data_IF_954237106792
#
_entry.id   IF_954237106792
#
_cell.length_a   1.000
_cell.length_b   1.000
_cell.length_c   1.000
_cell.angle_alpha   90.00
_cell.angle_beta   90.00
_cell.angle_gamma   90.00
#
_symmetry.space_group_name_H-M   'P 1'
#
loop_
_entity.id
_entity.type
_entity.pdbx_description
1 polymer ?
#
# COMPACT_ATOMS: atom_id res chain seq x y z
N UNK A 1 6.70 0.25 7.31
CA UNK A 1 4.95 -0.38 7.54
C UNK A 1 4.55 0.52 9.06
N UNK A 2 5.06 1.94 8.47
CA UNK A 2 4.53 2.57 9.75
C UNK A 2 3.04 3.01 9.58
N UNK A 3 2.40 2.81 8.90
CA UNK A 3 0.85 2.97 8.71
C UNK A 3 -0.26 1.63 8.33
N UNK A 4 0.35 0.80 9.13
CA UNK A 4 -0.23 -0.62 9.36
C UNK A 4 -0.27 -1.07 10.90
N UNK A 5 -1.16 -0.57 11.65
CA UNK A 5 -1.63 -1.13 12.76
C UNK A 5 -2.30 -2.42 12.83
N UNK A 6 -1.87 -3.25 13.80
CA UNK A 6 -1.94 -4.50 13.91
C UNK A 6 -0.71 -5.34 13.31
N UNK A 7 -0.68 -6.63 14.23
CA UNK A 7 0.29 -7.56 13.77
C UNK A 7 -0.12 -8.22 12.68
N UNK A 8 -1.46 -9.00 12.53
CA UNK A 8 -2.09 -9.37 11.67
C UNK A 8 -2.22 -8.81 10.52
N UNK A 9 -2.81 -7.82 10.69
CA UNK A 9 -3.07 -6.78 9.10
C UNK A 9 -1.25 -6.34 8.43
N UNK A 10 -0.77 -6.61 9.25
CA UNK A 10 1.01 -6.13 8.84
C UNK A 10 1.52 -7.70 7.82
N UNK A 11 0.95 -8.77 8.14
CA UNK A 11 1.40 -10.09 8.00
C UNK A 11 1.01 -10.94 7.18
N UNK A 12 -0.60 -10.36 6.72
CA UNK A 12 -1.35 -10.35 5.26
C UNK A 12 -1.06 -9.28 4.53
N UNK A 13 -0.54 -7.90 5.01
CA UNK A 13 0.12 -7.08 4.01
C UNK A 13 1.63 -7.47 3.08
N UNK A 14 2.10 -8.35 3.84
CA UNK A 14 3.33 -8.57 3.19
C UNK A 14 3.46 -10.30 2.86
N UNK A 15 2.11 -10.96 3.25
CA UNK A 15 2.09 -11.92 2.49
C UNK A 15 1.28 -11.63 1.13
N UNK A 16 0.66 -10.89 0.74
CA UNK A 16 0.07 -10.19 -0.60
C UNK A 16 1.32 -9.47 -1.36
N UNK A 17 2.21 -8.94 -0.93
CA UNK A 17 3.43 -8.05 -1.11
C UNK A 17 4.01 -9.29 -2.20
N UNK A 18 4.52 -10.72 -1.22
CA UNK A 18 5.07 -11.80 -1.17
C UNK A 18 4.20 -12.51 -2.62
N UNK A 19 3.13 -12.78 -2.94
CA UNK A 19 2.28 -13.07 -3.92
C UNK A 19 2.47 -12.57 -4.93
N UNK A 20 2.11 -11.54 -5.14
CA UNK A 20 2.15 -9.84 -6.14
C UNK A 20 3.70 -10.18 -6.43
N UNK A 21 4.81 -10.46 -5.70
CA UNK A 21 6.13 -10.68 -6.48
C UNK A 21 6.38 -11.93 -7.05
N UNK A 22 5.63 -13.20 -6.54
CA UNK A 22 5.91 -14.45 -7.29
C UNK A 22 5.26 -14.35 -8.55
N UNK A 23 3.69 -13.43 -8.92
CA UNK A 23 2.86 -13.29 -9.88
C UNK A 23 3.78 -12.44 -11.39
N UNK A 24 4.49 -11.37 -10.32
CA UNK A 24 5.50 -10.36 -11.04
C UNK A 24 6.78 -10.93 -11.51
N UNK A 25 7.20 -12.36 -11.39
CA UNK A 25 8.29 -12.64 -11.99
C UNK A 25 8.19 -14.00 -12.86
N UNK A 26 6.72 -14.05 -12.63
CA UNK A 26 6.16 -15.30 -14.06
C UNK A 26 5.79 -14.28 -15.21
N UNK A 27 5.28 -13.44 -15.05
CA UNK A 27 4.75 -12.06 -16.04
C UNK A 27 6.18 -11.55 -16.58
N UNK A 28 7.56 -11.37 -15.73
CA UNK A 28 8.25 -10.79 -16.45
C UNK A 28 8.68 -11.60 -17.40
N UNK A 29 8.86 -13.12 -17.26
CA UNK A 29 9.14 -14.93 -18.16
C UNK A 29 8.37 -14.29 -19.31
N UNK A 30 7.31 -13.95 -19.55
CA UNK A 30 6.47 -14.10 -20.71
C UNK A 30 6.52 -12.61 -21.44
N UNK A 31 7.01 -11.25 -21.04
CA UNK A 31 7.09 -10.37 -21.37
C UNK A 31 8.26 -10.21 -22.81
N UNK A 32 8.97 -11.00 -22.62
CA UNK A 32 9.80 -11.16 -23.23
C UNK A 32 9.46 -12.09 -24.70
N UNK A 33 8.53 -11.42 -25.09
CA UNK A 33 8.26 -12.53 -26.80
C UNK A 33 9.02 -12.00 -27.89
N UNK A 34 9.76 -12.94 -28.22
CA UNK A 34 10.78 -13.16 -29.05
C UNK A 34 10.17 -12.45 -30.77
N UNK A 35 8.70 -11.83 -30.73
CA UNK A 35 8.14 -11.45 -31.81
C UNK A 35 8.00 -9.88 -32.41
N UNK A 36 8.66 -9.22 -31.57
CA UNK A 36 8.87 -7.90 -31.52
C UNK A 36 10.11 -7.26 -31.45
N UNK A 37 11.17 -8.23 -32.27
CA UNK A 37 12.96 -7.68 -32.74
C UNK A 37 12.66 -7.07 -33.74
N UNK A 38 13.39 -5.75 -33.92
CA UNK A 38 14.63 -5.52 -33.50
C UNK A 38 13.76 -4.71 -32.06
N UNK A 39 13.00 -3.58 -32.35
CA UNK A 39 12.65 -2.35 -31.47
C UNK A 39 12.26 -2.71 -30.60
N UNK A 40 11.53 -4.17 -29.59
CA UNK A 40 10.91 -4.55 -28.77
C UNK A 40 9.87 -3.21 -28.13
N UNK A 41 9.44 -2.11 -28.54
CA UNK A 41 8.32 -1.52 -28.51
C UNK A 41 7.08 -1.82 -27.71
N UNK A 42 6.84 -3.39 -27.18
CA UNK A 42 5.89 -3.52 -26.74
C UNK A 42 6.02 -3.99 -25.22
N UNK A 43 6.91 -4.15 -24.91
CA UNK A 43 7.99 -4.32 -23.32
C UNK A 43 7.90 -2.53 -22.67
N UNK A 44 8.40 -1.57 -23.15
CA UNK A 44 8.65 -0.39 -22.90
C UNK A 44 7.20 0.30 -22.43
N UNK A 45 6.20 -0.18 -23.30
CA UNK A 45 4.65 0.00 -23.03
C UNK A 45 4.36 -0.95 -22.18
N UNK A 46 4.45 -1.77 -21.52
CA UNK A 46 4.03 -2.61 -20.94
C UNK A 46 4.46 -2.68 -19.44
N UNK A 47 6.27 -1.99 -19.18
CA UNK A 47 6.29 -1.16 -18.24
C UNK A 47 6.07 0.20 -17.81
N UNK A 48 6.32 0.78 -18.58
CA UNK A 48 4.99 2.05 -18.00
C UNK A 48 3.78 2.06 -17.94
N UNK A 49 3.20 1.22 -18.39
CA UNK A 49 1.38 0.67 -18.17
C UNK A 49 1.25 0.52 -16.41
N UNK A 50 2.61 -0.50 -16.26
CA UNK A 50 2.62 -1.23 -15.02
C UNK A 50 3.00 0.24 -13.97
N UNK A 51 3.81 0.75 -14.52
CA UNK A 51 4.40 2.04 -13.79
C UNK A 51 3.39 2.84 -13.34
N UNK A 52 2.74 3.61 -14.24
CA UNK A 52 1.36 4.25 -14.03
C UNK A 52 0.47 3.77 -13.54
N UNK A 53 0.05 2.64 -13.21
CA UNK A 53 -0.68 1.98 -12.50
C UNK A 53 -0.49 1.84 -10.93
N UNK A 54 0.96 1.67 -10.48
CA UNK A 54 1.63 1.66 -9.44
C UNK A 54 1.77 3.12 -8.85
N UNK A 55 1.74 4.06 -9.42
CA UNK A 55 1.57 4.87 -9.34
C UNK A 55 0.21 5.96 -9.34
N UNK A 56 -0.75 5.47 -9.92
CA UNK A 56 -2.25 5.71 -9.30
C UNK A 56 -2.91 5.23 -8.13
N UNK A 57 -2.13 3.39 -8.06
CA UNK A 57 -2.53 3.24 -7.00
C UNK A 57 -1.78 3.86 -5.22
N UNK A 58 -0.53 4.12 -5.56
CA UNK A 58 0.38 4.98 -4.74
C UNK A 58 0.04 6.67 -4.11
N UNK A 59 -0.84 7.24 -5.38
CA UNK A 59 -1.88 8.59 -4.97
C UNK A 59 -3.07 8.39 -4.81
N UNK A 60 -3.63 7.06 -4.84
CA UNK A 60 -4.74 6.93 -4.18
C UNK A 60 -5.00 6.07 -2.78
N UNK A 61 -3.64 5.34 -2.11
CA UNK A 61 -3.42 5.38 -1.32
C UNK A 61 -2.76 6.58 -0.39
N UNK A 62 -2.32 7.73 -1.01
CA UNK A 62 -1.79 9.02 -0.32
C UNK A 62 -3.50 9.71 0.08
N UNK A 63 -3.99 9.36 -1.00
CA UNK A 63 -5.43 10.60 -0.67
C UNK A 63 -6.02 9.59 0.13
N UNK A 64 -5.90 8.51 0.16
CA UNK A 64 -6.89 7.64 1.25
C UNK A 64 -6.64 8.16 2.71
N UNK A 65 -5.27 8.00 3.16
CA UNK A 65 -4.45 8.42 4.20
C UNK A 65 -4.70 9.76 4.72
N UNK A 66 -4.41 11.16 3.84
CA UNK A 66 -5.09 12.35 3.81
C UNK A 66 -6.33 12.58 4.33
N UNK A 67 -7.27 12.15 3.56
CA UNK A 67 -8.81 12.37 4.06
C UNK A 67 -8.82 11.78 5.39
N UNK A 68 -8.04 10.40 5.74
CA UNK A 68 -8.64 9.78 6.88
C UNK A 68 -7.88 10.65 8.01
N UNK A 69 -6.56 11.35 7.97
CA UNK A 69 -6.13 12.36 8.54
C UNK A 69 -6.90 13.38 9.04
N UNK A 70 -7.36 13.96 7.57
CA UNK A 70 -8.57 15.31 7.51
C UNK A 70 -9.22 14.67 8.64
N UNK A 71 -10.20 13.85 8.47
CA UNK A 71 -11.61 13.54 9.08
C UNK A 71 -11.51 12.75 10.56
N UNK A 72 -10.51 12.62 10.82
CA UNK A 72 -9.93 12.00 12.23
C UNK A 72 -9.39 13.52 12.90
N UNK A 73 -9.10 14.30 12.17
CA UNK A 73 -8.90 16.08 12.89
C UNK A 73 -9.77 16.45 13.06
N UNK A 74 -10.72 16.54 12.22
CA UNK A 74 -12.19 17.16 12.84
C UNK A 74 -13.59 16.80 13.26
N UNK A 75 -13.15 15.43 14.06
CA UNK A 75 -13.75 14.23 14.47
C UNK A 75 -13.25 14.09 16.36
N UNK A 76 -11.62 14.14 16.54
CA UNK A 76 -11.20 13.81 17.50
C UNK A 76 -10.46 14.97 18.40
N UNK A 77 -10.50 15.94 17.91
CA UNK A 77 -9.90 16.57 18.81
C UNK A 77 -8.33 16.44 19.33
N UNK A 78 -8.06 17.53 20.19
CA UNK A 78 -6.46 16.95 20.53
C UNK A 78 -6.37 15.67 21.39
N UNK A 79 -5.45 14.62 21.08
CA UNK A 79 -5.50 13.56 21.08
C UNK A 79 -5.55 13.20 22.31
N UNK A 80 -6.53 12.03 22.49
CA UNK A 80 -6.31 11.60 23.82
C UNK A 80 -5.48 10.57 24.30
N UNK A 81 -4.90 10.35 25.82
CA UNK A 81 -3.99 9.57 26.34
C UNK A 81 -4.28 8.47 25.51
N UNK A 82 -2.99 8.15 25.19
CA UNK A 82 -2.92 6.88 24.49
C UNK A 82 -3.37 5.97 25.72
N UNK A 83 -3.90 4.92 25.73
CA UNK A 83 -4.16 3.63 26.95
C UNK A 83 -3.17 2.79 26.97
N UNK A 84 -2.89 2.02 27.44
CA UNK A 84 -2.07 0.66 27.67
C UNK A 84 -2.82 -0.57 26.71
N UNK A 85 -3.88 -0.46 26.75
CA UNK A 85 -5.08 -1.26 26.60
C UNK A 85 -5.50 -1.13 24.93
N UNK A 86 -4.76 0.15 24.51
CA UNK A 86 -4.30 0.85 22.68
C UNK A 86 -3.41 0.37 22.20
N UNK A 87 -2.12 0.46 23.67
CA UNK A 87 -0.61 -0.08 22.78
C UNK A 87 -0.68 -2.09 22.83
N UNK A 88 -1.08 -2.52 24.02
CA UNK A 88 -1.23 -4.35 24.04
C UNK A 88 -2.66 -4.62 22.90
N UNK A 89 -3.60 -3.93 22.68
CA UNK A 89 -4.07 -4.85 21.62
C UNK A 89 -4.03 -4.86 20.28
N UNK A 90 -4.01 -6.00 19.62
CA UNK A 90 -4.06 -6.30 17.97
C UNK A 90 -5.02 -5.18 17.21
N UNK A 91 -4.85 -4.43 17.56
CA UNK A 91 -5.73 -3.14 17.09
C UNK A 91 -5.13 -2.53 15.50
N UNK A 92 -6.41 -2.83 14.46
CA UNK A 92 -6.01 -2.05 13.22
C UNK A 92 -5.88 -0.64 13.13
N UNK A 93 -4.79 0.06 12.39
CA UNK A 93 -4.91 1.55 12.33
C UNK A 93 -6.36 2.17 12.46
N UNK A 94 -7.43 1.69 11.77
CA UNK A 94 -8.47 2.21 12.10
C UNK A 94 -9.10 2.41 13.23
N UNK A 95 -8.83 1.10 13.88
CA UNK A 95 -9.27 0.74 15.64
C UNK A 95 -8.77 1.70 16.24
N UNK A 96 -7.06 2.11 16.12
CA UNK A 96 -6.13 2.66 17.00
C UNK A 96 -6.64 3.98 17.28
N UNK A 97 -7.11 4.85 18.63
CA UNK A 97 -7.29 5.98 18.55
C UNK A 97 -6.48 7.17 19.11
N UNK A 98 -6.34 7.78 18.15
CA UNK A 98 -4.82 8.84 18.04
C UNK A 98 -4.16 8.33 17.03
N UNK A 99 -4.10 7.18 16.05
CA UNK A 99 -3.09 6.87 14.78
C UNK A 99 -3.27 8.02 13.83
N UNK A 100 -2.22 8.74 13.91
CA UNK A 100 -2.16 9.10 12.65
C UNK A 100 -1.21 8.50 11.36
N UNK A 101 -2.04 8.81 9.89
CA UNK A 101 -0.85 8.23 9.20
C UNK A 101 0.55 9.33 8.63
N UNK A 102 1.60 8.48 8.70
CA UNK A 102 2.58 8.71 8.44
C UNK A 102 2.87 9.20 6.50
N UNK A 103 3.37 10.37 6.19
CA UNK A 103 3.41 10.60 4.84
C UNK A 103 4.81 10.53 4.31
#
# INVERSE_FOLDING_TARGET
MANCGGHTKKLTVMGVIFIAYCVANIIGSQVFLARSAPNYSTRYNAILGFEVAALLCLCIYGAGCWYENRHRDRTEGPLPPVSDVDMLGDLTDKEKRGFRYIY
#
